data_IF_336035603756
#
_entry.id   IF_336035603756
#
_cell.length_a   1.000
_cell.length_b   1.000
_cell.length_c   1.000
_cell.angle_alpha   90.00
_cell.angle_beta   90.00
_cell.angle_gamma   90.00
#
_symmetry.space_group_name_H-M   'P 1'
#
loop_
_entity.id
_entity.type
_entity.pdbx_description
1 polymer ?
#
# COMPACT_ATOMS: atom_id res chain seq x y z
N UNK A 1 -13.18 3.64 20.89
CA UNK A 1 -12.84 3.02 19.19
C UNK A 1 -14.07 3.59 18.81
N UNK A 2 -14.02 4.46 17.88
CA UNK A 2 -14.68 4.83 16.89
C UNK A 2 -15.80 4.12 15.70
N UNK A 3 -14.92 3.00 15.36
CA UNK A 3 -15.75 1.96 14.81
C UNK A 3 -15.01 0.74 15.15
N UNK A 4 -15.94 -0.65 15.59
CA UNK A 4 -15.86 -1.53 15.95
C UNK A 4 -15.33 -2.64 15.29
N UNK A 5 -14.47 -3.35 15.05
CA UNK A 5 -14.20 -4.56 14.71
C UNK A 5 -15.58 -5.80 14.46
N UNK A 6 -15.72 -6.24 12.83
CA UNK A 6 -17.20 -6.97 12.56
C UNK A 6 -16.46 -8.44 12.22
N UNK A 7 -17.04 -9.19 12.44
CA UNK A 7 -16.36 -10.70 12.39
C UNK A 7 -17.56 -11.15 10.67
N UNK A 8 -16.49 -11.39 9.89
CA UNK A 8 -16.66 -11.60 8.47
C UNK A 8 -17.02 -13.22 8.15
N UNK A 9 -16.06 -13.87 8.82
CA UNK A 9 -15.42 -15.36 8.32
C UNK A 9 -14.04 -15.83 9.11
N UNK A 10 -13.71 -16.71 8.79
CA UNK A 10 -12.30 -17.26 9.00
C UNK A 10 -11.69 -18.11 7.78
N UNK A 11 -10.37 -17.67 7.40
CA UNK A 11 -9.53 -18.01 6.51
C UNK A 11 -8.65 -19.35 7.10
N UNK A 12 -8.29 -20.38 6.37
CA UNK A 12 -7.46 -21.42 6.72
C UNK A 12 -6.50 -21.76 5.61
N UNK A 13 -5.55 -22.05 5.96
CA UNK A 13 -4.14 -22.19 5.10
C UNK A 13 -4.40 -24.09 5.30
N UNK A 14 -4.77 -24.23 4.04
CA UNK A 14 -4.78 -26.64 4.70
C UNK A 14 -4.07 -27.09 3.39
N UNK A 15 -3.43 -26.46 2.63
CA UNK A 15 -2.55 -27.00 1.39
C UNK A 15 -1.30 -26.32 1.18
N UNK A 16 -0.01 -27.19 0.83
CA UNK A 16 0.80 -26.80 0.60
C UNK A 16 1.34 -26.47 -1.33
N UNK A 17 1.65 -25.98 -1.91
CA UNK A 17 1.77 -25.89 -3.53
C UNK A 17 2.65 -26.99 -3.74
N UNK A 18 2.08 -27.69 -4.70
CA UNK A 18 3.14 -28.90 -5.08
C UNK A 18 4.22 -28.43 -6.21
N UNK A 19 4.32 -27.47 -6.58
CA UNK A 19 5.27 -26.98 -7.52
C UNK A 19 5.12 -25.25 -7.38
N UNK A 20 6.23 -24.78 -6.20
CA UNK A 20 6.39 -23.32 -5.50
C UNK A 20 6.79 -22.35 -6.55
N UNK A 21 7.33 -22.33 -7.73
CA UNK A 21 7.34 -21.77 -9.35
C UNK A 21 6.33 -21.49 -9.68
N UNK A 22 5.79 -22.86 -9.97
CA UNK A 22 4.28 -22.57 -10.48
C UNK A 22 3.69 -21.58 -9.75
N UNK A 23 3.02 -22.07 -8.30
CA UNK A 23 2.23 -21.91 -7.52
C UNK A 23 2.38 -20.81 -6.79
N UNK A 24 3.65 -20.33 -6.56
CA UNK A 24 4.08 -18.80 -5.50
C UNK A 24 4.72 -18.32 -6.64
N UNK A 25 5.79 -18.52 -7.14
CA UNK A 25 6.34 -17.28 -7.18
C UNK A 25 5.71 -16.24 -9.11
N UNK A 26 5.07 -17.56 -9.49
CA UNK A 26 4.23 -17.23 -10.80
C UNK A 26 2.62 -16.50 -10.11
N UNK A 27 2.37 -16.52 -9.18
CA UNK A 27 1.31 -16.14 -8.51
C UNK A 27 1.31 -14.19 -9.21
N UNK A 28 0.15 -14.01 -9.11
CA UNK A 28 -0.12 -12.58 -9.38
C UNK A 28 -1.26 -11.70 -8.58
N UNK A 29 -0.79 -11.48 -7.85
CA UNK A 29 -2.16 -10.79 -6.67
C UNK A 29 -1.75 -8.93 -7.45
N UNK A 30 -2.67 -8.64 -7.37
CA UNK A 30 -3.42 -7.02 -8.00
C UNK A 30 -4.68 -6.53 -7.36
N UNK A 31 -4.75 -5.06 -6.64
CA UNK A 31 -5.62 -4.81 -5.97
C UNK A 31 -6.91 -4.01 -7.29
N UNK A 32 -6.34 -4.33 -8.59
CA UNK A 32 -7.27 -4.15 -9.61
C UNK A 32 -8.34 -5.26 -9.77
N UNK A 33 -7.98 -5.93 -9.01
CA UNK A 33 -9.28 -7.59 -9.18
C UNK A 33 -9.72 -7.65 -8.20
N UNK A 34 -10.85 -6.68 -8.71
CA UNK A 34 -12.08 -6.50 -7.21
C UNK A 34 -13.24 -6.85 -8.36
N UNK A 35 -14.23 -7.21 -7.48
CA UNK A 35 -15.37 -8.58 -7.34
C UNK A 35 -17.13 -7.15 -7.38
N UNK A 36 -17.58 -7.25 -7.77
CA UNK A 36 -19.08 -6.65 -7.76
C UNK A 36 -19.76 -6.38 -6.01
N UNK A 37 -19.90 -5.25 -5.59
CA UNK A 37 -19.63 -4.89 -4.36
C UNK A 37 -18.23 -4.37 -3.44
N UNK A 38 -17.05 -4.58 -3.82
CA UNK A 38 -16.38 -4.26 -3.44
C UNK A 38 -15.69 -2.99 -4.27
N UNK A 39 -15.01 -1.68 -3.86
CA UNK A 39 -14.06 -0.76 -4.54
C UNK A 39 -13.12 -0.44 -3.90
N UNK A 40 -12.27 0.48 -5.09
CA UNK A 40 -11.62 1.13 -4.81
C UNK A 40 -11.65 2.59 -3.55
N UNK A 41 -10.92 3.57 -2.92
CA UNK A 41 -11.28 4.75 -1.70
C UNK A 41 -10.00 5.75 -2.70
N UNK A 42 -10.64 6.77 -2.58
CA UNK A 42 -10.00 7.94 -2.96
C UNK A 42 -8.16 7.85 -2.00
N UNK A 43 -7.97 7.22 -1.26
CA UNK A 43 -6.49 6.29 -1.11
C UNK A 43 -5.70 6.76 -2.64
N UNK A 44 -4.85 8.10 -2.32
CA UNK A 44 -3.71 8.21 -3.54
C UNK A 44 -2.78 7.07 -3.61
N UNK A 45 -2.36 6.29 -2.54
CA UNK A 45 -1.37 4.70 -2.65
C UNK A 45 -2.09 3.42 -3.07
N UNK A 46 -3.56 3.83 -2.99
CA UNK A 46 -4.32 2.67 -3.14
C UNK A 46 -4.65 2.54 -4.78
N UNK A 47 -5.19 3.92 -5.32
CA UNK A 47 -5.31 3.74 -6.25
C UNK A 47 -3.70 3.66 -7.72
N UNK A 48 -3.06 4.59 -6.87
CA UNK A 48 -1.66 3.47 -7.86
C UNK A 48 -1.10 2.75 -7.89
N UNK A 49 -1.45 1.71 -6.93
CA UNK A 49 -1.71 0.19 -6.83
C UNK A 49 -2.84 -0.53 -7.95
N UNK A 50 -3.45 0.12 -8.49
CA UNK A 50 -4.33 -0.25 -9.30
C UNK A 50 -3.91 -0.55 -10.65
N UNK A 51 -2.81 0.11 -10.91
CA UNK A 51 -2.39 0.27 -11.91
C UNK A 51 -0.89 -0.96 -12.19
N UNK A 52 -0.25 -0.04 -11.12
CA UNK A 52 1.47 -0.74 -11.22
C UNK A 52 1.63 -2.33 -11.17
N UNK A 53 0.67 -2.84 -10.48
CA UNK A 53 1.00 -4.25 -10.23
C UNK A 53 0.38 -5.32 -11.41
N UNK A 54 -0.75 -4.77 -12.16
CA UNK A 54 -0.99 -5.43 -14.29
C UNK A 54 0.10 -4.87 -15.05
N UNK A 55 0.79 -3.65 -14.78
CA UNK A 55 2.16 -3.08 -15.74
C UNK A 55 3.11 -4.07 -15.08
N UNK A 56 3.63 -4.23 -13.50
CA UNK A 56 4.35 -5.29 -13.36
C UNK A 56 4.48 -6.79 -13.83
N UNK A 57 3.35 -7.29 -13.14
CA UNK A 57 3.13 -8.91 -14.18
C UNK A 57 3.34 -8.98 -15.16
N UNK A 58 2.61 -8.37 -16.35
CA UNK A 58 3.15 -8.35 -17.73
C UNK A 58 4.34 -8.18 -18.07
N UNK A 59 5.24 -7.66 -17.41
CA UNK A 59 6.80 -7.52 -17.35
C UNK A 59 7.33 -8.70 -17.03
N UNK A 60 6.91 -9.15 -15.58
CA UNK A 60 7.13 -10.52 -14.83
C UNK A 60 7.66 -11.44 -15.35
N UNK A 61 5.78 -11.70 -15.90
CA UNK A 61 5.72 -13.28 -16.18
C UNK A 61 4.76 -13.07 -17.48
N UNK A 62 4.40 -12.24 -18.28
CA UNK A 62 4.10 -12.20 -19.60
C UNK A 62 2.80 -11.87 -19.83
N UNK A 63 2.38 -11.16 -20.71
CA UNK A 63 1.10 -10.65 -21.19
C UNK A 63 0.01 -11.76 -20.74
N UNK A 64 -0.08 -12.85 -20.95
CA UNK A 64 -1.24 -13.94 -20.43
C UNK A 64 -1.05 -14.05 -19.45
N UNK A 65 -0.29 -13.68 -18.51
CA UNK A 65 0.10 -14.33 -17.13
C UNK A 65 -1.15 -15.19 -16.57
N UNK A 66 -2.28 -13.63 -16.98
CA UNK A 66 -3.76 -14.41 -16.06
C UNK A 66 -4.19 -15.99 -16.78
N UNK A 67 -3.78 -16.48 -17.55
CA UNK A 67 -3.91 -17.99 -18.55
C UNK A 67 -3.41 -19.01 -17.30
N UNK A 68 -2.22 -18.67 -16.82
CA UNK A 68 -1.52 -19.26 -15.75
C UNK A 68 -2.61 -20.08 -14.52
N UNK A 69 -2.56 -21.59 -14.21
CA UNK A 69 -3.74 -21.96 -13.58
C UNK A 69 -3.84 -21.29 -12.25
N UNK A 70 -2.16 -20.97 -11.77
CA UNK A 70 -3.31 -20.31 -10.15
C UNK A 70 -3.56 -18.67 -10.16
N UNK A 71 -3.04 -17.82 -11.71
CA UNK A 71 -3.87 -16.45 -11.59
C UNK A 71 -5.41 -16.87 -12.66
N UNK A 72 -5.62 -17.86 -13.09
CA UNK A 72 -6.89 -17.98 -13.65
C UNK A 72 -8.03 -17.83 -13.00
N UNK A 73 -9.44 -17.31 -13.19
CA UNK A 73 -10.57 -17.09 -12.24
C UNK A 73 -10.59 -18.95 -12.37
N UNK A 74 -11.92 -19.02 -11.15
CA UNK A 74 -12.50 -20.41 -11.20
C UNK A 74 -13.81 -19.96 -12.37
N UNK A 75 -14.34 -18.89 -12.38
CA UNK A 75 -15.59 -18.86 -13.45
C UNK A 75 -15.35 -18.96 -14.72
N UNK A 76 -16.40 -18.30 -15.43
CA UNK A 76 -16.04 -18.59 -17.28
C UNK A 76 -15.18 -16.65 -16.99
N UNK A 77 -14.42 -16.79 -17.83
CA UNK A 77 -13.39 -15.28 -18.20
C UNK A 77 -14.10 -15.08 -19.97
N UNK A 78 -14.94 -13.80 -20.23
CA UNK A 78 -14.76 -13.70 -21.31
C UNK A 78 -14.38 -12.31 -21.62
N UNK A 79 -13.54 -12.28 -22.02
CA UNK A 79 -12.68 -10.86 -22.24
C UNK A 79 -11.99 -10.71 -23.92
N UNK A 80 -11.90 -9.40 -24.43
CA UNK A 80 -11.44 -9.17 -25.53
C UNK A 80 -10.10 -9.25 -25.99
N UNK A 81 -9.12 -9.74 -25.18
CA UNK A 81 -7.88 -10.14 -24.73
C UNK A 81 -8.14 -11.24 -26.07
N UNK A 82 -6.72 -10.50 -26.70
CA UNK A 82 -6.27 -11.30 -28.36
C UNK A 82 -4.84 -11.81 -28.37
N UNK A 83 -4.07 -12.81 -28.82
CA UNK A 83 -2.63 -12.71 -29.30
C UNK A 83 -1.65 -12.67 -27.80
N UNK A 84 -0.56 -11.91 -28.15
CA UNK A 84 0.37 -11.79 -27.45
C UNK A 84 1.21 -13.34 -26.92
N UNK A 85 2.49 -13.21 -26.55
CA UNK A 85 3.21 -14.13 -26.40
C UNK A 85 2.61 -15.25 -25.18
N UNK A 86 3.37 -16.30 -25.47
CA UNK A 86 2.55 -17.54 -24.77
C UNK A 86 1.36 -17.45 -24.45
N UNK A 87 0.50 -17.56 -25.67
CA UNK A 87 -1.05 -17.82 -25.84
C UNK A 87 -1.55 -18.89 -25.34
N UNK A 88 -2.12 -19.73 -25.21
CA UNK A 88 -2.67 -21.02 -24.26
C UNK A 88 -3.79 -21.04 -24.87
N UNK A 89 -4.76 -20.08 -25.00
CA UNK A 89 -6.22 -20.28 -24.51
C UNK A 89 -6.93 -18.86 -25.72
N UNK A 90 -6.43 -18.98 -27.10
CA UNK A 90 -6.76 -17.66 -28.05
C UNK A 90 -8.61 -18.25 -28.76
N UNK A 91 -9.14 -17.85 -27.97
CA UNK A 91 -10.45 -17.63 -28.64
C UNK A 91 -10.40 -16.58 -30.29
N UNK A 92 -11.50 -17.46 -31.30
CA UNK A 92 -11.57 -16.78 -32.58
C UNK A 92 -12.30 -15.54 -32.40
N UNK A 93 -13.20 -15.00 -33.87
CA UNK A 93 -14.02 -13.90 -33.73
C UNK A 93 -15.11 -14.37 -32.84
N UNK A 94 -15.94 -13.33 -32.32
CA UNK A 94 -15.10 -11.56 -33.32
C UNK A 94 -14.50 -11.13 -32.18
N UNK A 95 -13.52 -10.43 -32.68
CA UNK A 95 -12.53 -9.66 -32.20
C UNK A 95 -12.60 -7.93 -31.41
N UNK A 96 -13.83 -7.75 -31.81
CA UNK A 96 -14.37 -6.42 -31.55
C UNK A 96 -15.87 -6.09 -30.90
N UNK A 97 -16.24 -5.15 -30.47
CA UNK A 97 -17.15 -4.63 -29.88
C UNK A 97 -18.14 -3.33 -29.86
N UNK A 98 -19.48 -3.19 -30.60
CA UNK A 98 -20.08 -3.94 -30.29
C UNK A 98 -19.79 -4.76 -32.07
N UNK A 99 -21.11 -6.10 -32.04
CA UNK A 99 -20.95 -7.14 -32.94
C UNK A 99 -22.24 -8.04 -32.54
N UNK A 100 -22.09 -8.80 -34.25
CA UNK A 100 -23.34 -8.86 -34.11
C UNK A 100 -23.26 -10.70 -34.35
N UNK A 101 -22.26 -11.24 -33.71
CA UNK A 101 -22.01 -12.68 -34.22
C UNK A 101 -21.61 -13.16 -32.86
N UNK A 102 -22.16 -12.98 -31.07
CA UNK A 102 -22.05 -13.33 -29.82
C UNK A 102 -20.82 -13.69 -29.32
N UNK A 103 -20.10 -12.26 -29.64
CA UNK A 103 -18.92 -11.89 -28.71
C UNK A 103 -19.33 -11.24 -27.50
N UNK A 104 -18.19 -11.59 -26.63
CA UNK A 104 -18.27 -10.79 -25.15
C UNK A 104 -19.12 -9.30 -25.10
N UNK A 105 -20.18 -9.26 -23.91
CA UNK A 105 -20.79 -8.07 -23.40
C UNK A 105 -20.53 -7.85 -22.21
N UNK A 106 -20.21 -6.67 -22.04
CA UNK A 106 -20.14 -5.79 -20.60
C UNK A 106 -21.38 -6.28 -20.03
N UNK A 107 -21.38 -6.68 -18.63
CA UNK A 107 -22.32 -6.59 -17.96
C UNK A 107 -22.83 -5.53 -17.58
N UNK A 108 -24.13 -4.72 -17.95
CA UNK A 108 -24.36 -3.24 -17.25
C UNK A 108 -24.92 -2.92 -15.87
N UNK A 109 -25.27 -4.40 -15.32
CA UNK A 109 -26.12 -4.13 -14.25
C UNK A 109 -25.35 -3.97 -12.96
N UNK A 110 -23.84 -4.04 -13.06
CA UNK A 110 -22.58 -4.01 -12.27
C UNK A 110 -22.76 -2.51 -12.13
N UNK A 111 -23.03 -2.17 -10.86
CA UNK A 111 -22.36 -0.56 -10.51
C UNK A 111 -21.22 -0.55 -9.94
N UNK A 112 -20.31 0.24 -10.36
CA UNK A 112 -19.46 0.66 -9.66
C UNK A 112 -19.21 1.21 -8.36
N UNK A 113 -18.82 0.86 -7.25
CA UNK A 113 -18.66 1.91 -6.43
C UNK A 113 -18.08 3.37 -7.15
N UNK A 114 -18.53 4.12 -6.83
CA UNK A 114 -17.91 5.50 -7.29
C UNK A 114 -18.25 6.89 -5.73
N UNK A 115 -17.21 7.82 -5.88
CA UNK A 115 -17.17 9.01 -4.65
C UNK A 115 -17.15 10.05 -5.23
N UNK A 116 -18.09 11.45 -4.56
CA UNK A 116 -17.76 12.41 -5.66
C UNK A 116 -16.40 13.29 -5.16
N UNK A 117 -15.89 13.78 -6.50
CA UNK A 117 -15.26 14.89 -6.28
C UNK A 117 -15.32 16.09 -6.70
N UNK A 118 -14.89 17.42 -6.41
CA UNK A 118 -14.78 19.00 -6.95
C UNK A 118 -13.37 19.24 -7.11
N UNK A 119 -13.35 20.13 -7.50
CA UNK A 119 -11.96 20.84 -7.31
C UNK A 119 -11.03 21.56 -8.39
N UNK A 120 -9.78 21.79 -8.26
CA UNK A 120 -9.20 22.27 -9.35
C UNK A 120 -7.78 20.30 -9.75
N UNK A 121 -7.97 21.05 -10.88
CA UNK A 121 -6.58 19.73 -11.03
C UNK A 121 -4.95 19.88 -10.61
N UNK A 122 -4.75 19.40 -9.42
CA UNK A 122 -3.38 20.24 -9.02
C UNK A 122 -2.25 18.93 -8.68
N UNK A 123 -1.47 19.49 -8.20
CA UNK A 123 -0.27 18.72 -7.50
C UNK A 123 0.40 19.10 -6.02
N UNK A 124 -0.61 18.63 -5.14
CA UNK A 124 -0.78 19.77 -3.58
C UNK A 124 -0.19 18.49 -2.63
N UNK A 125 0.62 18.93 -1.58
CA UNK A 125 0.67 17.86 -0.52
C UNK A 125 -1.02 17.43 0.05
N UNK A 126 -1.14 16.26 0.83
CA UNK A 126 -2.36 16.48 1.20
C UNK A 126 -2.47 17.42 1.83
N UNK A 127 -3.67 17.42 2.40
CA UNK A 127 -4.15 18.12 3.33
C UNK A 127 -4.65 17.86 4.57
N UNK A 128 -3.72 17.68 5.50
CA UNK A 128 -3.97 16.85 7.01
C UNK A 128 -5.59 17.26 7.24
N UNK A 129 -6.23 16.24 7.70
CA UNK A 129 -7.53 16.69 8.57
C UNK A 129 -7.55 17.38 9.58
N UNK A 130 -8.22 18.24 10.34
CA UNK A 130 -7.96 18.79 11.59
C UNK A 130 -7.12 18.28 12.92
N UNK A 131 -7.26 16.88 12.79
CA UNK A 131 -6.54 16.08 14.24
C UNK A 131 -5.59 14.78 13.10
N UNK A 132 -5.26 15.46 11.95
CA UNK A 132 -4.31 14.40 11.74
C UNK A 132 -2.60 15.36 12.04
N UNK A 133 -2.18 14.53 13.01
CA UNK A 133 -0.86 14.65 12.92
C UNK A 133 0.54 13.28 12.79
N UNK A 134 1.74 13.77 12.18
CA UNK A 134 2.71 12.33 12.25
C UNK A 134 2.82 12.02 13.37
N UNK A 135 2.53 12.19 14.74
CA UNK A 135 2.98 11.84 15.99
C UNK A 135 1.76 10.93 16.93
N UNK A 136 0.45 12.02 16.86
CA UNK A 136 -0.38 11.31 17.64
C UNK A 136 -0.75 9.73 17.68
N UNK A 137 -0.58 9.07 16.63
CA UNK A 137 -1.14 7.69 16.13
C UNK A 137 0.28 6.71 17.00
N UNK A 138 1.64 6.86 16.56
CA UNK A 138 2.49 6.17 16.79
C UNK A 138 3.00 6.72 18.26
N UNK A 139 2.43 7.91 19.06
CA UNK A 139 2.66 7.76 20.60
C UNK A 139 1.86 7.40 21.16
N UNK A 140 0.26 7.30 20.80
CA UNK A 140 -0.71 6.20 21.52
C UNK A 140 0.04 4.58 21.28
N UNK A 141 0.36 4.04 20.87
CA UNK A 141 1.49 3.08 20.15
C UNK A 141 1.70 2.82 21.30
N UNK A 142 2.72 3.73 21.66
CA UNK A 142 4.09 3.94 22.55
C UNK A 142 3.21 4.14 23.86
N UNK A 143 2.77 4.70 24.09
CA UNK A 143 2.16 4.75 25.82
C UNK A 143 0.76 4.26 25.82
N UNK A 144 0.36 3.77 24.94
CA UNK A 144 -1.14 3.23 25.50
C UNK A 144 -0.94 1.67 25.23
N UNK A 145 -0.18 0.61 24.14
CA UNK A 145 -0.77 -0.25 23.61
C UNK A 145 1.16 -1.09 23.68
N UNK A 146 2.25 -0.59 24.01
CA UNK A 146 3.25 -1.05 23.96
C UNK A 146 3.40 -1.56 25.53
N UNK A 147 4.09 -2.75 25.90
CA UNK A 147 4.17 -3.24 26.94
C UNK A 147 5.61 -2.38 27.46
N UNK A 148 6.08 -2.94 28.81
CA UNK A 148 7.34 -2.17 29.42
C UNK A 148 8.59 -3.29 28.06
N UNK A 149 8.59 -4.63 28.22
CA UNK A 149 9.47 -5.70 27.20
C UNK A 149 9.46 -5.02 26.12
N UNK A 150 8.07 -4.47 25.20
CA UNK A 150 7.84 -4.27 23.95
C UNK A 150 8.68 -2.69 23.62
N UNK A 151 8.57 -2.21 24.68
CA UNK A 151 9.22 -0.79 24.39
C UNK A 151 10.64 -1.00 24.35
N UNK A 152 11.07 -1.98 25.60
CA UNK A 152 12.49 -2.20 25.43
C UNK A 152 12.88 -2.53 24.03
N UNK A 153 12.22 -3.50 23.45
CA UNK A 153 12.53 -4.32 22.01
C UNK A 153 12.26 -3.26 21.16
N UNK A 154 11.66 -2.51 20.98
CA UNK A 154 11.42 -1.26 20.60
C UNK A 154 12.61 -0.38 20.06
N UNK A 155 13.18 -0.02 21.53
CA UNK A 155 14.30 0.79 21.66
C UNK A 155 15.62 -0.11 21.43
N UNK A 156 16.19 -1.37 21.38
CA UNK A 156 16.58 -2.18 21.15
C UNK A 156 17.35 -2.40 20.00
N UNK A 157 16.34 -2.58 18.94
CA UNK A 157 16.04 -2.88 17.54
C UNK A 157 16.53 -1.51 16.81
N UNK A 158 15.32 -0.02 17.15
CA UNK A 158 16.53 1.45 17.31
C UNK A 158 17.45 1.54 16.93
N UNK A 159 18.56 1.43 17.58
CA UNK A 159 19.47 1.62 18.78
C UNK A 159 20.57 0.65 17.34
N UNK A 160 20.31 -0.68 17.50
CA UNK A 160 21.05 -1.68 16.78
C UNK A 160 20.77 -1.24 14.93
N UNK A 161 19.48 -0.80 14.46
CA UNK A 161 19.86 -0.23 13.14
C UNK A 161 20.35 1.34 13.41
N UNK A 162 20.45 2.02 13.99
CA UNK A 162 20.80 3.56 14.20
C UNK A 162 22.52 3.40 14.21
N UNK A 163 23.49 1.96 14.90
CA UNK A 163 24.68 1.64 14.53
C UNK A 163 25.11 1.35 13.45
N UNK A 164 24.11 0.75 12.90
CA UNK A 164 24.92 0.07 11.05
C UNK A 164 25.27 1.09 10.41
N UNK A 165 26.33 1.77 10.64
CA UNK A 165 26.81 2.93 10.02
C UNK A 165 26.11 4.13 9.63
N UNK A 166 24.95 4.67 9.69
CA UNK A 166 24.30 5.81 10.13
C UNK A 166 24.86 6.89 10.45
N UNK A 167 25.28 7.73 9.56
CA UNK A 167 26.10 9.06 9.59
C UNK A 167 25.38 9.95 11.47
N UNK A 168 26.12 10.38 11.83
CA UNK A 168 25.98 10.93 12.91
C UNK A 168 24.53 11.92 12.95
N UNK A 169 24.78 13.20 11.88
CA UNK A 169 23.57 14.01 11.42
C UNK A 169 22.07 13.36 11.29
N UNK A 170 22.45 12.26 10.49
CA UNK A 170 21.36 11.45 10.58
C UNK A 170 20.38 11.03 12.00
N UNK A 171 21.42 10.17 12.99
CA UNK A 171 21.28 9.99 14.06
C UNK A 171 20.67 10.88 14.94
N UNK A 172 21.08 12.01 14.61
CA UNK A 172 20.71 13.49 15.54
C UNK A 172 19.11 13.34 14.87
N UNK A 173 18.86 13.67 13.65
CA UNK A 173 17.36 13.81 12.89
C UNK A 173 16.61 12.92 13.45
N UNK A 174 16.93 11.11 13.53
CA UNK A 174 16.01 10.17 14.18
C UNK A 174 15.40 10.13 15.66
N UNK A 175 16.85 10.42 16.49
CA UNK A 175 16.55 10.82 17.81
C UNK A 175 15.41 12.32 17.94
N UNK A 176 15.72 13.21 17.21
CA UNK A 176 14.74 14.51 17.00
C UNK A 176 13.38 13.78 16.80
N UNK A 177 13.09 13.28 15.96
CA UNK A 177 11.77 12.84 15.23
C UNK A 177 11.07 11.32 15.79
N UNK A 178 12.12 10.61 17.13
CA UNK A 178 11.15 9.70 17.93
C UNK A 178 10.82 10.59 19.41
N UNK A 179 11.50 11.35 19.53
CA UNK A 179 11.29 12.53 20.55
C UNK A 179 9.46 13.38 20.22
N UNK A 180 9.61 13.46 19.23
CA UNK A 180 7.77 13.70 18.45
C UNK A 180 7.37 13.04 18.83
N UNK A 181 7.26 11.58 18.47
CA UNK A 181 6.62 10.40 19.28
C UNK A 181 6.47 10.63 20.74
N UNK A 182 7.84 10.20 21.34
CA UNK A 182 7.76 10.69 22.62
C UNK A 182 8.84 11.07 23.54
N UNK A 183 9.07 11.65 24.72
CA UNK A 183 10.58 11.80 24.76
C UNK A 183 11.29 10.71 25.53
N UNK A 184 10.73 9.97 26.13
CA UNK A 184 10.95 8.61 26.83
C UNK A 184 11.82 7.93 25.64
N UNK A 185 10.93 7.94 24.57
CA UNK A 185 11.47 6.75 23.47
C UNK A 185 12.67 7.33 22.77
N UNK A 186 12.99 8.68 22.37
CA UNK A 186 13.84 9.27 22.04
C UNK A 186 15.11 9.53 22.57
N UNK A 187 14.81 9.62 24.01
CA UNK A 187 16.03 9.55 25.15
C UNK A 187 16.48 8.43 25.52
N UNK A 188 16.07 6.97 25.52
CA UNK A 188 16.09 5.99 25.30
C UNK A 188 16.79 5.72 24.13
N UNK A 189 16.16 5.75 22.76
CA UNK A 189 17.40 5.68 21.93
C UNK A 189 18.67 6.87 21.55
N UNK A 190 18.67 7.64 22.41
CA UNK A 190 20.09 8.09 22.26
C UNK A 190 21.02 7.85 22.80
N UNK A 191 20.32 7.41 24.20
CA UNK A 191 21.34 6.58 25.17
C UNK A 191 21.59 5.54 24.50
N UNK A 192 21.10 4.55 23.83
CA UNK A 192 21.69 3.17 23.55
C UNK A 192 22.61 3.60 22.12
N UNK A 193 22.55 4.65 21.40
CA UNK A 193 23.22 5.00 20.74
C UNK A 193 24.93 5.85 21.01
N UNK A 194 24.89 6.16 22.48
CA UNK A 194 25.89 7.08 22.99
C UNK A 194 25.79 8.08 22.87
N UNK A 195 24.75 8.81 22.39
CA UNK A 195 24.71 10.30 22.33
C UNK A 195 24.11 10.94 23.61
N UNK A 196 24.42 12.49 23.77
CA UNK A 196 23.77 13.44 24.65
C UNK A 196 22.27 13.43 24.29
N UNK A 197 21.35 12.76 25.32
CA UNK A 197 20.07 13.51 25.40
C UNK A 197 19.76 15.19 25.29
N UNK A 198 19.67 15.53 24.15
CA UNK A 198 20.02 17.29 24.18
C UNK A 198 19.78 17.93 23.17
N UNK A 199 19.63 17.06 21.78
CA UNK A 199 20.15 18.04 20.33
C UNK A 199 18.95 18.66 20.33
N UNK A 200 18.80 19.56 20.41
CA UNK A 200 17.64 20.91 19.85
C UNK A 200 17.26 21.14 18.55
N UNK A 201 15.88 20.75 18.72
CA UNK A 201 15.31 21.13 17.60
C UNK A 201 15.58 20.86 16.17
N UNK A 202 15.16 20.10 15.41
CA UNK A 202 15.21 20.87 13.73
C UNK A 202 14.03 22.14 13.77
N UNK A 203 14.82 23.12 13.07
CA UNK A 203 14.57 24.33 12.65
C UNK A 203 13.10 23.76 11.81
N UNK A 204 11.70 23.99 12.18
CA UNK A 204 10.78 23.71 10.85
C UNK A 204 11.50 24.16 9.81
N UNK A 205 11.81 24.10 8.78
CA UNK A 205 11.84 24.22 7.52
C UNK A 205 9.96 25.51 7.23
N UNK A 206 10.31 26.93 7.32
CA UNK A 206 9.39 27.68 7.78
C UNK A 206 8.94 27.71 6.00
N UNK A 207 8.28 27.02 5.24
CA UNK A 207 7.40 26.55 4.53
C UNK A 207 7.36 28.83 4.37
N UNK A 208 7.97 29.24 2.74
CA UNK A 208 7.81 30.20 2.30
C UNK A 208 6.27 30.46 1.71
N UNK A 209 5.60 31.42 2.66
CA UNK A 209 4.48 32.42 2.41
C UNK A 209 4.48 32.48 0.99
N UNK A 210 2.86 31.70 0.38
CA UNK A 210 2.46 31.92 -0.90
C UNK A 210 2.65 33.96 -1.45
N UNK A 211 3.83 33.92 -1.84
CA UNK A 211 3.29 35.53 -2.26
C UNK A 211 2.17 35.67 -3.00
N UNK A 212 1.75 36.88 -2.46
CA UNK A 212 0.18 37.59 -3.42
C UNK A 212 1.06 38.32 -4.35
N UNK A 213 0.76 37.90 -5.31
CA UNK A 213 0.60 38.54 -6.57
C UNK A 213 -0.27 38.69 -7.20
N UNK A 214 -0.94 39.56 -7.57
CA UNK A 214 -1.94 40.03 -8.47
C UNK A 214 -3.61 39.94 -8.46
#
# INVERSE_FOLDING_TARGET
>A
SDYLPMRVGRLVLDRNPDNYFAEVEQAAFEPANMVPGIGPSPDKMLLGRLFSYPDSHRYRIGTNYMQLPINRPRSSANSYNRDGAMRYVNPGDPVYAPNSYGGPRADGAAVDPGWFVGGEMTRSPYEPHREDDDFVQPRALWTNVLSSTDRDHLVGNLVAHLKKGVTPEVQDRAIAYWRNVHADLGDSVARGIGRAAGVSGLRQDVRPEPSSAG
#
